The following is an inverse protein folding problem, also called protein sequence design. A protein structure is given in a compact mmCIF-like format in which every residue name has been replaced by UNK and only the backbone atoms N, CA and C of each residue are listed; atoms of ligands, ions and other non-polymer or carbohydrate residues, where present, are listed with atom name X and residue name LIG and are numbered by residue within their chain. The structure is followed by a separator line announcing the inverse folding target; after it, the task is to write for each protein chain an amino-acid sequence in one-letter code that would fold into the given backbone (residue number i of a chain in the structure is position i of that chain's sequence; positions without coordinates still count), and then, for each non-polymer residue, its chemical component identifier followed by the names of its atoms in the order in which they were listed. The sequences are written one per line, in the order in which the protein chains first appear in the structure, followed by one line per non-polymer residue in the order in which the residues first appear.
data_IF_111059568309
#
_entry.id   IF_111059568309
#
_cell.length_a   1.000
_cell.length_b   1.000
_cell.length_c   1.000
_cell.angle_alpha   90.00
_cell.angle_beta   90.00
_cell.angle_gamma   90.00
#
_symmetry.space_group_name_H-M   'P 1'
#
loop_
_entity.id
_entity.type
_entity.pdbx_description
1 polymer ?
#
# COMPACT_ATOMS: atom_id res chain seq x y z
N UNK A 1 2.51 -3.71 12.33
CA UNK A 1 2.71 -2.51 11.37
C UNK A 1 0.59 -2.49 11.33
N UNK A 2 -0.16 -1.59 11.62
CA UNK A 2 -1.66 -1.44 12.05
C UNK A 2 -1.99 -1.10 10.46
N UNK A 3 -1.34 -0.97 9.73
CA UNK A 3 -1.92 -0.24 8.03
C UNK A 3 -1.54 -1.42 6.84
N UNK A 4 -0.99 -2.78 7.45
CA UNK A 4 -0.81 -3.82 6.77
C UNK A 4 -2.23 -4.68 6.65
N UNK A 5 -3.05 -4.09 7.54
CA UNK A 5 -4.59 -4.71 6.96
C UNK A 5 -4.87 -4.32 5.65
N UNK A 6 -4.68 -3.46 5.21
CA UNK A 6 -4.91 -2.68 3.86
C UNK A 6 -3.82 -3.45 2.27
N UNK A 7 -3.18 -3.60 2.41
CA UNK A 7 -2.70 -4.68 2.02
C UNK A 7 -3.12 -5.87 1.38
N UNK A 8 -3.46 -5.78 0.01
CA UNK A 8 -3.75 -6.77 -0.97
C UNK A 8 -3.99 -6.50 -2.38
N UNK A 9 -3.87 -7.66 -3.07
CA UNK A 9 -3.14 -7.93 -4.11
C UNK A 9 -3.29 -6.16 -5.14
N UNK A 10 -5.05 -6.47 -5.08
CA UNK A 10 -6.15 -5.32 -5.33
C UNK A 10 -5.57 -3.89 -5.54
N UNK A 11 -5.13 -3.74 -4.13
CA UNK A 11 -4.80 -2.20 -3.29
C UNK A 11 -3.39 -2.19 -3.84
N UNK A 12 -2.37 -2.84 -4.35
CA UNK A 12 -1.02 -2.90 -4.70
C UNK A 12 -1.46 -2.46 -6.29
N UNK A 13 -1.37 -3.19 -6.76
CA UNK A 13 -1.87 -3.18 -7.96
C UNK A 13 -2.51 -1.82 -8.90
N UNK A 14 -3.53 -1.93 -8.03
CA UNK A 14 -4.20 -0.12 -8.17
C UNK A 14 -2.81 1.11 -8.16
N UNK A 15 -2.09 0.60 -6.89
CA UNK A 15 -0.89 1.79 -6.38
C UNK A 15 -0.13 1.80 -7.53
N UNK A 16 0.30 0.42 -8.22
CA UNK A 16 1.41 0.65 -8.81
C UNK A 16 1.05 0.59 -10.33
N UNK A 17 -0.62 0.94 -10.69
CA UNK A 17 -1.02 0.69 -11.85
C UNK A 17 -0.48 -0.43 -12.80
N UNK A 18 -0.47 -1.43 -12.30
CA UNK A 18 -0.40 -3.23 -12.98
C UNK A 18 -1.58 -3.72 -12.68
N UNK A 19 -2.07 -5.24 -13.72
CA UNK A 19 -2.69 -5.62 -13.27
C UNK A 19 -2.22 -7.03 -12.17
N UNK A 20 -3.48 -7.22 -11.60
CA UNK A 20 -3.24 -8.17 -10.60
C UNK A 20 -2.51 -9.43 -10.43
N UNK A 21 -2.73 -9.78 -11.75
CA UNK A 21 -1.81 -11.13 -12.52
C UNK A 21 -0.66 -10.99 -12.48
N UNK A 22 -0.43 -9.61 -13.03
CA UNK A 22 1.29 -9.34 -12.93
C UNK A 22 2.47 -9.52 -11.36
N UNK A 23 1.24 -9.47 -9.95
CA UNK A 23 1.89 -9.68 -9.07
C UNK A 23 2.03 -11.28 -8.42
N UNK A 24 3.35 -12.08 -8.80
CA UNK A 24 3.85 -12.71 -8.58
C UNK A 24 3.77 -12.93 -6.57
N UNK A 25 4.39 -12.11 -6.05
CA UNK A 25 4.39 -11.98 -4.49
C UNK A 25 4.14 -10.65 -3.69
N UNK A 26 4.17 -10.62 -2.65
CA UNK A 26 4.63 -9.39 -1.90
C UNK A 26 4.81 -10.47 -0.22
N UNK A 27 5.71 -9.11 0.24
CA UNK A 27 5.69 -9.48 1.26
C UNK A 27 6.16 -8.43 2.19
N UNK A 28 5.37 -8.54 3.63
CA UNK A 28 5.31 -7.53 4.45
C UNK A 28 5.87 -7.61 5.44
N UNK A 29 6.95 -6.42 5.64
CA UNK A 29 7.99 -6.08 6.49
C UNK A 29 7.53 -5.12 7.59
N UNK A 30 8.64 -4.64 9.01
CA UNK A 30 7.86 -4.03 9.24
C UNK A 30 7.48 -2.59 8.99
N UNK A 31 8.16 -1.85 8.24
CA UNK A 31 7.44 -0.67 7.79
C UNK A 31 7.61 -0.65 6.34
N UNK A 32 7.88 -1.53 5.86
CA UNK A 32 7.86 -1.72 4.21
C UNK A 32 6.97 -2.33 3.91
N UNK A 33 6.66 -2.71 2.69
CA UNK A 33 5.92 -3.64 1.96
C UNK A 33 6.44 -3.78 0.35
N UNK A 34 7.45 -4.84 0.60
CA UNK A 34 7.90 -5.40 -0.75
C UNK A 34 6.84 -6.36 -1.84
N UNK A 35 7.00 -5.63 -3.09
CA UNK A 35 6.33 -6.02 -3.89
C UNK A 35 7.06 -6.64 -5.07
N UNK A 36 7.01 -8.15 -5.90
CA UNK A 36 7.31 -8.71 -6.90
C UNK A 36 6.32 -8.69 -7.67
N UNK A 37 6.42 -8.53 -8.67
CA UNK A 37 5.70 -8.31 -10.00
C UNK A 37 7.02 -8.39 -11.38
N UNK A 38 5.39 -8.77 -12.09
CA UNK A 38 6.43 -9.05 -13.71
C UNK A 38 7.14 -8.30 -14.19
N UNK A 39 8.47 -7.90 -14.40
CA UNK A 39 9.38 -7.01 -14.94
C UNK A 39 9.35 -5.86 -13.95
N UNK A 40 9.25 -5.98 -12.32
CA UNK A 40 9.62 -5.06 -11.70
C UNK A 40 10.01 -5.32 -10.32
N UNK A 41 10.35 -5.10 -9.18
CA UNK A 41 10.50 -4.94 -7.81
C UNK A 41 10.14 -3.30 -7.07
N UNK A 42 9.47 -3.74 -6.31
CA UNK A 42 9.34 -2.48 -5.42
C UNK A 42 8.84 -2.35 -4.19
N UNK A 43 9.50 -1.39 -3.36
CA UNK A 43 9.28 -0.99 -1.93
C UNK A 43 8.47 -0.17 -1.95
N UNK A 44 7.16 -0.31 -0.94
CA UNK A 44 6.11 0.41 -1.06
C UNK A 44 5.48 0.48 0.70
N UNK A 45 5.10 2.17 0.65
CA UNK A 45 4.95 2.42 2.24
C UNK A 45 3.56 1.99 2.38
N UNK A 46 3.54 1.18 3.48
CA UNK A 46 2.24 0.93 3.83
C UNK A 46 0.65 2.50 3.70
N UNK A 47 1.60 3.53 4.27
CA UNK A 47 0.75 4.47 4.14
C UNK A 47 0.25 4.91 2.53
N UNK A 48 1.07 4.25 1.48
CA UNK A 48 0.41 4.62 0.06
C UNK A 48 -0.72 3.77 -0.22
N UNK A 49 -0.96 2.83 1.03
CA UNK A 49 -2.54 1.92 0.50
C UNK A 49 -3.39 2.81 1.48
N UNK A 50 -4.54 2.96 1.10
CA UNK A 50 -5.36 3.69 1.62
C UNK A 50 -6.44 2.68 1.80
N UNK A 51 -7.63 2.52 2.62
CA UNK A 51 -8.62 1.69 2.32
C UNK A 51 -9.50 1.32 1.42
N UNK A 52 -9.47 -0.24 1.02
CA UNK A 52 -10.04 -0.46 -0.10
C UNK A 52 -11.35 -0.75 0.38
N UNK A 53 -12.43 -0.73 -0.67
CA UNK A 53 -14.01 -0.68 -0.38
C UNK A 53 -14.08 -2.31 -0.29
N UNK A 54 -14.40 -2.48 0.89
CA UNK A 54 -14.74 -3.91 1.90
C UNK A 54 -14.13 -4.37 2.64
N UNK A 55 -13.14 -3.31 3.34
CA UNK A 55 -12.29 -3.84 4.18
C UNK A 55 -12.66 -3.04 5.71
N UNK A 56 -12.48 -3.35 7.13
CA UNK A 56 -12.60 -2.93 8.22
C UNK A 56 -12.00 -1.47 7.76
N UNK A 57 -13.32 -0.98 8.87
CA UNK A 57 -13.24 0.58 8.71
C UNK A 57 -11.82 0.93 9.11
N UNK A 58 -11.22 2.34 8.34
CA UNK A 58 -9.92 2.64 9.25
C UNK A 58 -10.33 4.11 10.15
N UNK A 59 -9.41 3.65 11.47
CA UNK A 59 -9.43 4.71 12.55
C UNK A 59 -9.00 5.95 12.32
N UNK A 60 -9.59 6.46 13.55
CA UNK A 60 -8.81 7.95 13.00
C UNK A 60 -7.67 7.91 12.92
N UNK A 61 -6.37 7.12 13.76
CA UNK A 61 -5.26 6.75 14.04
C UNK A 61 -4.67 6.83 12.05
N UNK A 62 -5.27 5.97 11.35
CA UNK A 62 -5.09 5.74 10.25
C UNK A 62 -4.82 6.64 9.61
N UNK A 63 -5.69 7.61 8.90
CA UNK A 63 -6.05 9.01 8.30
C UNK A 63 -5.03 9.85 8.73
N UNK A 64 -4.40 10.31 9.92
CA UNK A 64 -3.01 10.84 10.18
C UNK A 64 -2.21 10.26 9.76
N UNK A 65 -1.53 8.79 9.19
CA UNK A 65 -1.10 8.28 8.49
C UNK A 65 -0.72 9.09 7.12
N UNK A 66 -1.56 8.35 6.51
CA UNK A 66 -1.91 9.04 4.72
C UNK A 66 -2.06 10.56 4.71
N UNK A 67 -2.67 11.23 5.55
CA UNK A 67 -2.49 12.44 5.43
C UNK A 67 -0.70 13.51 5.41
N UNK A 68 -0.28 12.91 6.51
CA UNK A 68 1.23 12.79 6.53
C UNK A 68 1.98 12.49 5.33
N UNK A 69 1.84 11.38 4.71
CA UNK A 69 2.71 10.91 3.47
C UNK A 69 1.58 11.96 2.54
N UNK A 70 0.32 12.16 2.18
CA UNK A 70 -0.08 13.09 1.13
C UNK A 70 0.51 14.85 1.13
N UNK A 71 0.65 15.13 2.29
CA UNK A 71 1.79 16.18 2.43
C UNK A 71 3.07 16.10 2.15
N UNK A 72 3.64 14.68 2.45
CA UNK A 72 5.34 14.15 2.09
C UNK A 72 5.64 14.53 0.64
N UNK A 73 4.68 13.68 -0.03
CA UNK A 73 4.39 13.52 -1.83
C UNK A 73 4.00 15.08 -2.36
N UNK A 74 3.49 15.65 -2.03
CA UNK A 74 3.38 17.12 -2.40
C UNK A 74 4.43 18.09 -2.68
N UNK A 75 5.68 17.79 -1.85
CA UNK A 75 6.80 18.51 -1.52
C UNK A 75 7.87 18.22 -2.65
N UNK A 76 7.49 16.49 -3.65
CA UNK A 76 8.32 15.99 -3.99
C UNK A 76 7.64 16.37 -5.52
#
# INVERSE_FOLDING_TARGET
NKLSRFVTKEAIARLLKIKVEQIYRFECWAHILYVHAQGMSRFVSYADLPPVVGEEAPSGVDFGYWKRRMASLKER
#
